data_IF_207869716132
#
_entry.id   IF_207869716132
#
_cell.length_a   1.000
_cell.length_b   1.000
_cell.length_c   1.000
_cell.angle_alpha   90.00
_cell.angle_beta   90.00
_cell.angle_gamma   90.00
#
_symmetry.space_group_name_H-M   'P 1'
#
loop_
_entity.id
_entity.type
_entity.pdbx_description
1 polymer ?
#
# COMPACT_ATOMS: atom_id res chain seq x y z
N UNK A 1 10.90 -15.75 -3.77
CA UNK A 1 10.88 -15.59 -2.78
C UNK A 1 11.61 -14.69 -2.26
N UNK A 2 11.12 -13.03 -1.30
CA UNK A 2 11.91 -12.29 -1.04
C UNK A 2 12.44 -12.40 0.36
N UNK A 3 13.58 -12.52 0.71
CA UNK A 3 13.85 -13.11 1.75
C UNK A 3 14.48 -11.59 2.97
N UNK A 4 12.81 -11.10 3.38
CA UNK A 4 13.09 -10.26 4.71
C UNK A 4 12.76 -11.33 6.05
N UNK A 5 13.97 -10.64 6.80
CA UNK A 5 13.97 -11.60 8.18
C UNK A 5 12.27 -10.92 8.95
N UNK A 6 11.78 -12.26 9.22
CA UNK A 6 10.67 -12.19 9.58
C UNK A 6 10.70 -11.13 11.15
N UNK A 7 12.20 -11.05 12.17
CA UNK A 7 12.22 -10.10 12.85
C UNK A 7 12.05 -8.46 12.38
N UNK A 8 12.35 -8.46 11.73
CA UNK A 8 12.34 -7.23 10.99
C UNK A 8 10.69 -6.47 10.56
N UNK A 9 10.22 -7.20 9.92
CA UNK A 9 8.71 -7.19 9.70
C UNK A 9 7.59 -7.23 11.07
N UNK A 10 8.35 -7.75 12.14
CA UNK A 10 7.47 -7.06 13.48
C UNK A 10 8.11 -5.97 14.09
N UNK A 11 9.22 -5.28 14.18
CA UNK A 11 9.68 -4.37 14.84
C UNK A 11 9.24 -3.17 13.69
N UNK A 12 9.36 -3.17 12.45
CA UNK A 12 9.23 -1.94 11.01
C UNK A 12 8.20 -2.69 10.29
N UNK A 13 6.88 -2.90 10.17
CA UNK A 13 5.71 -3.07 9.50
C UNK A 13 5.77 -2.58 8.67
N UNK A 14 6.00 -3.28 7.49
CA UNK A 14 5.52 -2.07 6.34
C UNK A 14 3.94 -1.66 5.63
N UNK A 15 4.11 -0.07 5.63
CA UNK A 15 3.07 0.43 5.97
C UNK A 15 2.42 0.92 4.39
N UNK A 16 3.18 0.94 3.33
CA UNK A 16 2.40 1.24 2.34
C UNK A 16 3.46 0.43 0.99
N UNK A 17 2.75 -0.90 0.34
CA UNK A 17 2.98 -1.92 -0.50
C UNK A 17 3.75 -0.64 -1.92
N UNK A 18 4.50 -0.56 -2.27
CA UNK A 18 4.81 -0.23 -3.93
C UNK A 18 5.50 -1.01 -4.97
N UNK A 19 4.56 -1.04 -5.66
CA UNK A 19 5.22 -1.93 -7.14
C UNK A 19 5.01 -1.20 -8.71
N UNK A 20 6.57 -1.47 -9.25
CA UNK A 20 7.17 -0.86 -10.63
C UNK A 20 7.08 -1.57 -11.34
N UNK A 21 6.49 -0.84 -12.76
CA UNK A 21 6.26 -1.82 -13.96
C UNK A 21 7.02 -1.08 -15.10
N UNK A 22 7.37 -1.70 -15.96
CA UNK A 22 7.43 -1.25 -17.21
C UNK A 22 6.21 -0.99 -17.68
N UNK A 23 6.14 0.13 -19.13
CA UNK A 23 4.66 0.49 -19.19
C UNK A 23 3.90 -0.75 -20.19
N UNK A 24 4.26 -1.89 -20.30
CA UNK A 24 3.16 -2.98 -21.01
C UNK A 24 2.82 -3.73 -19.29
N UNK A 25 3.58 -3.23 -18.27
CA UNK A 25 3.62 -4.40 -16.91
C UNK A 25 2.19 -4.29 -16.07
N UNK A 26 1.48 -2.79 -16.40
CA UNK A 26 0.41 -2.91 -15.55
C UNK A 26 -0.64 -3.52 -14.80
N UNK A 27 -1.28 -4.54 -15.92
CA UNK A 27 -1.50 -6.08 -15.20
C UNK A 27 -1.38 -6.75 -14.28
N UNK A 28 0.05 -6.87 -14.45
CA UNK A 28 1.24 -8.08 -14.06
C UNK A 28 1.53 -7.35 -12.60
N UNK A 29 1.75 -5.79 -12.75
CA UNK A 29 2.55 -5.40 -11.33
C UNK A 29 0.87 -4.81 -10.36
N UNK A 30 -0.93 -4.76 -11.01
CA UNK A 30 -2.13 -4.77 -10.04
C UNK A 30 -2.30 -5.82 -9.55
N UNK A 31 -2.41 -6.75 -9.96
CA UNK A 31 -2.00 -8.79 -10.15
C UNK A 31 -1.13 -8.72 -8.93
N UNK A 32 0.03 -8.29 -8.70
CA UNK A 32 0.87 -8.82 -7.75
C UNK A 32 0.58 -7.79 -6.57
N UNK A 33 0.66 -6.47 -6.92
CA UNK A 33 -0.08 -5.38 -5.79
C UNK A 33 -1.10 -5.99 -5.09
N UNK A 34 -2.02 -6.57 -5.70
CA UNK A 34 -3.06 -7.06 -4.82
C UNK A 34 -2.79 -8.37 -4.12
N UNK A 35 -1.67 -9.06 -5.00
CA UNK A 35 -1.82 -10.55 -3.65
C UNK A 35 -0.42 -10.08 -2.57
N UNK A 36 0.05 -8.86 -2.78
CA UNK A 36 1.07 -8.21 -1.39
C UNK A 36 0.02 -7.60 -0.60
N UNK A 37 -0.92 -6.95 -1.18
CA UNK A 37 -1.83 -6.02 -0.13
C UNK A 37 -2.67 -6.81 1.16
N UNK A 38 -3.14 -8.05 0.12
CA UNK A 38 -3.88 -9.48 0.73
C UNK A 38 -3.16 -9.76 1.91
N UNK A 39 -1.95 -10.40 1.24
CA UNK A 39 -0.89 -11.54 2.30
C UNK A 39 -0.88 -10.30 3.89
N UNK A 40 -0.76 -9.07 3.31
CA UNK A 40 -0.41 -7.98 4.44
C UNK A 40 -1.31 -8.20 5.48
N UNK A 41 -2.69 -7.13 4.69
CA UNK A 41 -3.62 -7.77 5.39
C UNK A 41 -3.50 -8.54 6.54
N UNK A 42 -3.73 -9.58 5.91
CA UNK A 42 -4.04 -11.26 6.71
C UNK A 42 -2.68 -11.11 7.85
N UNK A 43 -1.31 -10.69 7.19
CA UNK A 43 -0.22 -10.96 8.65
C UNK A 43 -0.69 -9.82 9.61
N UNK A 44 -1.05 -8.32 9.24
CA UNK A 44 -2.31 -7.60 10.41
C UNK A 44 -2.68 -8.35 11.13
N UNK A 45 -4.01 -8.25 10.94
CA UNK A 45 -4.85 -9.63 11.53
C UNK A 45 -4.75 -10.74 12.42
N UNK A 46 -3.37 -11.41 11.75
CA UNK A 46 -2.91 -12.43 12.71
C UNK A 46 -1.97 -11.68 13.91
N UNK A 47 -1.42 -10.62 13.80
CA UNK A 47 -0.49 -9.68 14.66
C UNK A 47 -1.79 -8.89 15.65
N UNK A 48 -2.84 -9.15 15.17
CA UNK A 48 -3.90 -8.55 16.29
C UNK A 48 -5.01 -8.95 16.91
N UNK A 49 -4.64 -10.66 16.81
CA UNK A 49 -5.49 -11.80 17.49
C UNK A 49 -5.45 -10.83 18.99
N UNK A 50 -6.46 -11.01 19.53
CA UNK A 50 -6.84 -10.38 20.93
C UNK A 50 -7.45 -8.91 21.14
N UNK A 51 -7.27 -7.97 19.83
CA UNK A 51 -8.26 -6.63 19.78
C UNK A 51 -9.21 -6.72 18.98
N UNK A 52 -10.35 -6.15 19.88
CA UNK A 52 -11.07 -5.78 19.00
C UNK A 52 -11.63 -4.58 18.28
N UNK A 53 -10.82 -4.63 16.95
CA UNK A 53 -10.81 -3.49 16.25
C UNK A 53 -11.90 -3.71 14.90
N UNK A 54 -12.88 -2.26 15.95
CA UNK A 54 -14.18 -2.10 14.94
C UNK A 54 -14.37 -1.30 13.52
N UNK A 55 -13.03 -1.22 12.93
CA UNK A 55 -12.41 -0.17 12.47
C UNK A 55 -11.95 -1.16 10.95
N UNK A 56 -12.39 -0.82 9.54
CA UNK A 56 -11.93 -1.76 8.39
C UNK A 56 -10.59 -1.06 8.38
N UNK A 57 -9.98 -2.01 8.12
CA UNK A 57 -8.16 -1.88 7.47
C UNK A 57 -8.22 -1.52 6.38
N UNK A 58 -7.76 -0.15 5.46
CA UNK A 58 -7.46 0.40 4.39
C UNK A 58 -5.99 0.75 4.39
N UNK A 59 -5.17 -0.61 3.88
CA UNK A 59 -3.41 0.19 3.45
C UNK A 59 -3.73 0.69 2.21
N UNK A 60 -3.11 1.63 1.78
CA UNK A 60 -2.29 2.43 0.83
C UNK A 60 -1.84 1.47 -0.35
N UNK A 61 -1.95 1.28 -0.95
CA UNK A 61 -1.06 0.12 -2.34
C UNK A 61 -0.32 1.58 -3.75
N UNK A 62 0.84 1.50 -3.86
CA UNK A 62 1.06 2.10 -5.24
C UNK A 62 1.57 1.52 -6.00
N UNK A 63 0.99 1.95 -7.15
CA UNK A 63 1.44 1.11 -8.43
C UNK A 63 1.69 2.20 -9.20
N UNK A 64 3.40 1.98 -9.92
CA UNK A 64 3.88 2.88 -11.34
C UNK A 64 4.00 2.25 -12.10
N UNK A 65 3.30 2.91 -13.47
CA UNK A 65 4.11 2.10 -14.47
C UNK A 65 4.40 3.37 -15.74
N UNK A 66 5.52 3.19 -15.53
CA UNK A 66 6.49 3.96 -16.46
C UNK A 66 6.68 5.12 -15.62
N UNK A 67 5.86 6.54 -16.44
CA UNK A 67 5.73 7.38 -15.07
C UNK A 67 4.53 7.18 -14.82
N UNK A 68 3.23 6.67 -14.85
CA UNK A 68 1.74 6.94 -14.39
C UNK A 68 1.94 6.61 -13.01
N UNK A 69 1.49 7.08 -12.08
CA UNK A 69 1.35 6.71 -10.80
C UNK A 69 0.02 6.31 -9.98
N UNK A 70 -0.54 4.98 -9.74
CA UNK A 70 -2.05 4.83 -9.26
C UNK A 70 -1.97 4.80 -7.57
N UNK A 71 -2.90 5.14 -7.04
CA UNK A 71 -3.04 4.93 -5.54
C UNK A 71 -4.11 4.61 -5.63
N UNK A 72 -3.78 3.00 -5.27
CA UNK A 72 -5.00 2.00 -4.81
C UNK A 72 -5.02 1.71 -3.26
N UNK A 73 -6.23 1.31 -2.55
CA UNK A 73 -6.56 0.62 -1.09
C UNK A 73 -6.79 -0.53 -1.36
N UNK A 74 -5.86 -1.43 -0.30
CA UNK A 74 -6.78 -2.57 -0.17
C UNK A 74 -7.49 -2.50 1.23
N UNK A 75 -9.11 -2.83 1.30
CA UNK A 75 -9.51 -2.73 1.78
C UNK A 75 -10.48 -3.83 2.72
N UNK A 76 -10.49 -4.46 3.95
CA UNK A 76 -10.93 -5.26 4.91
C UNK A 76 -12.48 -5.18 5.04
N UNK A 77 -12.98 -5.94 4.06
CA UNK A 77 -14.62 -5.54 4.74
C UNK A 77 -15.18 -7.01 5.35
N UNK A 78 -14.21 -7.84 6.16
CA UNK A 78 -14.65 -8.21 7.10
C UNK A 78 -14.51 -10.11 6.35
N UNK A 79 -15.75 -9.83 5.61
CA UNK A 79 -15.96 -11.13 4.30
C UNK A 79 -14.86 -11.75 3.59
N UNK A 80 -14.71 -10.42 2.68
CA UNK A 80 -13.40 -10.72 1.34
C UNK A 80 -12.57 -9.14 1.59
N UNK A 81 -11.48 -9.34 0.70
CA UNK A 81 -11.09 -8.05 0.79
C UNK A 81 -11.00 -7.64 -0.70
N UNK A 82 -11.38 -5.65 -0.83
CA UNK A 82 -10.91 -5.19 -1.76
C UNK A 82 -9.95 -4.63 -2.32
N UNK A 83 -10.00 -4.41 -3.49
CA UNK A 83 -8.52 -3.26 -3.95
C UNK A 83 -9.49 -2.39 -4.69
N UNK A 84 -9.23 -0.83 -4.69
CA UNK A 84 -10.14 -0.17 -4.75
C UNK A 84 -8.74 1.26 -5.69
N UNK A 85 -9.08 1.24 -7.01
CA UNK A 85 -8.63 2.50 -7.22
C UNK A 85 -8.57 3.82 -6.36
N UNK A 86 -8.11 4.59 -6.15
CA UNK A 86 -8.29 5.76 -5.25
C UNK A 86 -8.19 7.26 -5.92
N UNK A 87 -7.00 6.86 -6.83
CA UNK A 87 -6.36 8.07 -7.35
C UNK A 87 -5.69 7.45 -8.61
N UNK A 88 -5.87 8.05 -10.14
CA UNK A 88 -4.92 8.29 -10.62
C UNK A 88 -4.58 9.18 -10.98
N UNK A 89 -3.03 9.00 -10.47
CA UNK A 89 -2.00 10.94 -10.02
C UNK A 89 -2.01 11.58 -11.48
N UNK A 90 -1.28 12.49 -11.16
CA UNK A 90 -0.15 13.17 -12.13
C UNK A 90 0.81 12.27 -12.57
N UNK A 91 1.46 12.76 -13.47
CA UNK A 91 2.74 11.33 -13.81
C UNK A 91 4.13 12.36 -13.76
N UNK A 92 5.36 11.24 -13.57
CA UNK A 92 6.29 12.19 -13.17
C UNK A 92 7.11 12.56 -14.21
N UNK A 93 6.34 12.53 -15.35
CA UNK A 93 7.14 13.04 -16.70
C UNK A 93 7.48 14.78 -17.11
N UNK A 94 6.86 15.43 -15.82
CA UNK A 94 6.84 16.77 -15.99
C UNK A 94 7.38 17.44 -14.25
N UNK A 95 8.28 18.40 -14.17
CA UNK A 95 8.25 19.32 -12.94
C UNK A 95 7.26 19.24 -11.96
N UNK A 96 5.87 19.91 -12.44
CA UNK A 96 4.67 20.27 -11.77
C UNK A 96 4.28 18.31 -11.08
N UNK A 97 4.32 18.24 -12.04
CA UNK A 97 3.47 16.17 -11.50
C UNK A 97 4.94 15.45 -10.72
N UNK A 98 5.98 15.79 -10.58
CA UNK A 98 6.92 15.19 -9.65
C UNK A 98 6.70 15.97 -8.17
N UNK A 99 6.30 17.27 -8.56
CA UNK A 99 5.73 17.62 -6.91
C UNK A 99 4.86 17.17 -6.65
N UNK A 100 3.71 17.07 -7.01
CA UNK A 100 2.46 16.18 -6.91
C UNK A 100 2.56 14.98 -6.13
N UNK A 101 3.33 14.17 -6.69
CA UNK A 101 3.91 13.19 -6.38
C UNK A 101 4.66 13.23 -4.78
N UNK A 102 5.60 14.21 -4.83
CA UNK A 102 6.24 14.43 -3.81
C UNK A 102 4.93 14.37 -2.50
N UNK A 103 4.16 15.61 -3.01
CA UNK A 103 3.19 15.70 -2.15
C UNK A 103 2.29 14.38 -1.52
N UNK A 104 2.26 13.32 -2.85
CA UNK A 104 1.46 12.09 -2.60
C UNK A 104 2.28 11.37 -0.91
N UNK A 105 2.98 11.13 -1.80
CA UNK A 105 4.01 10.18 -0.91
C UNK A 105 4.40 10.85 0.89
N UNK A 106 5.01 12.36 0.78
CA UNK A 106 4.79 12.91 2.04
C UNK A 106 3.63 12.83 3.17
N UNK A 107 2.61 12.82 1.93
CA UNK A 107 1.05 12.87 2.82
C UNK A 107 0.76 11.14 3.07
N UNK A 108 1.26 10.26 2.72
CA UNK A 108 1.53 8.59 2.89
C UNK A 108 2.30 8.49 4.42
N UNK A 109 3.66 9.14 3.83
CA UNK A 109 4.27 8.95 5.15
C UNK A 109 3.54 9.65 6.37
N UNK A 110 2.86 10.81 6.59
CA UNK A 110 2.01 11.27 7.63
C UNK A 110 1.13 10.47 7.88
N UNK A 111 0.32 9.71 6.96
CA UNK A 111 -0.49 8.68 7.40
C UNK A 111 0.50 7.62 8.10
N UNK A 112 1.28 7.37 7.40
CA UNK A 112 1.85 5.95 8.14
C UNK A 112 2.31 6.43 9.49
N UNK A 113 2.88 7.20 9.72
CA UNK A 113 2.82 8.20 11.37
C UNK A 113 2.22 7.93 12.20
N UNK A 114 0.99 8.37 11.67
CA UNK A 114 -0.35 9.30 12.32
C UNK A 114 -1.54 8.29 13.12
N UNK A 115 -1.19 7.01 11.84
CA UNK A 115 -2.65 6.71 11.88
C UNK A 115 -2.47 4.53 11.57
N UNK A 116 -1.06 4.36 10.51
CA UNK A 116 -0.22 3.07 10.77
C UNK A 116 0.38 2.97 12.07
N UNK A 117 1.22 3.26 12.56
CA UNK A 117 2.14 3.40 13.73
C UNK A 117 0.98 3.16 15.06
N UNK A 118 0.67 3.70 15.45
CA UNK A 118 -0.54 3.48 16.42
C UNK A 118 -1.32 2.34 16.60
N UNK A 119 -1.62 1.54 15.36
CA UNK A 119 -1.84 -0.14 15.10
C UNK A 119 -1.17 -0.72 16.38
N UNK A 120 0.75 -0.37 16.69
CA UNK A 120 0.90 -1.25 17.50
C UNK A 120 2.11 -0.41 18.53
#
# INVERSE_FOLDING_TARGET
>A
INHIDEDILRCRPITVSIESKAIDGEVNGRTQLGIRGAAHIMKLKAARLGQPDGNPLALPLLLVVGSQWKVYFMIDRGDHLDMILAIETDNTSSLPGCYKILALVRELGRWSLEVYRPWF
#
